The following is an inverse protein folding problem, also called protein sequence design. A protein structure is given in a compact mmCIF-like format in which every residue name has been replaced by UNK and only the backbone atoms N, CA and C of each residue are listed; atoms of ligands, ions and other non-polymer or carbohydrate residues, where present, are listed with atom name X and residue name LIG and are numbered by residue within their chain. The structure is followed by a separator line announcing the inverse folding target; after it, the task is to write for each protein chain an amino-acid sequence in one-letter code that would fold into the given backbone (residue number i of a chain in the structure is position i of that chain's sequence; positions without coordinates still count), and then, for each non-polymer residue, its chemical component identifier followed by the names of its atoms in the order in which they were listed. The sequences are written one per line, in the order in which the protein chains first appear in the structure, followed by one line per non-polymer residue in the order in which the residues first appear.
data_IF_412706339025
#
_entry.id   IF_412706339025
#
_cell.length_a   1.000
_cell.length_b   1.000
_cell.length_c   1.000
_cell.angle_alpha   90.00
_cell.angle_beta   90.00
_cell.angle_gamma   90.00
#
_symmetry.space_group_name_H-M   'P 1'
#
loop_
_entity.id
_entity.type
_entity.pdbx_description
1 polymer ?
#
# COMPACT_ATOMS: atom_id res chain seq x y z
N UNK A 1 -21.69 12.95 6.59
CA UNK A 1 -20.47 12.56 6.43
C UNK A 1 -20.62 11.84 4.56
N UNK A 2 -19.43 12.46 3.80
CA UNK A 2 -20.34 11.92 2.57
C UNK A 2 -19.18 10.59 2.13
N UNK A 3 -19.49 10.04 1.12
CA UNK A 3 -19.53 8.84 0.37
C UNK A 3 -17.80 8.42 1.10
N UNK A 4 -16.44 9.83 0.47
CA UNK A 4 -15.49 9.55 0.61
C UNK A 4 -14.96 9.87 2.07
N UNK A 5 -15.46 10.58 3.14
CA UNK A 5 -15.16 10.64 4.08
C UNK A 5 -15.44 8.88 4.68
N UNK A 6 -16.55 8.50 4.62
CA UNK A 6 -17.62 7.39 4.87
C UNK A 6 -15.63 6.04 4.36
N UNK A 7 -15.30 6.10 3.37
CA UNK A 7 -14.04 5.26 2.75
C UNK A 7 -13.07 5.43 3.92
N UNK A 8 -12.58 6.80 3.96
CA UNK A 8 -11.28 7.02 4.23
C UNK A 8 -11.96 6.68 6.07
N UNK A 9 -12.98 6.96 6.07
CA UNK A 9 -12.87 6.53 8.19
C UNK A 9 -13.13 5.09 8.05
N UNK A 10 -13.29 4.34 6.83
CA UNK A 10 -13.18 2.79 7.36
C UNK A 10 -11.71 2.06 6.90
N UNK A 11 -11.31 2.67 6.12
CA UNK A 11 -9.97 2.30 5.58
C UNK A 11 -8.92 2.25 6.84
N UNK A 12 -8.83 3.70 8.00
CA UNK A 12 -8.13 3.71 8.68
C UNK A 12 -8.09 2.91 9.80
N UNK A 13 -8.96 2.21 10.06
CA UNK A 13 -9.30 0.97 11.21
C UNK A 13 -9.09 -0.45 10.64
N UNK A 14 -8.12 -0.38 9.65
CA UNK A 14 -7.01 -1.81 9.59
C UNK A 14 -5.96 -1.71 9.46
N UNK A 15 -4.44 -2.27 9.34
CA UNK A 15 -3.97 -2.17 9.34
C UNK A 15 -2.64 -2.22 8.07
N UNK A 16 -3.33 -2.96 7.04
CA UNK A 16 -3.24 -2.82 5.90
C UNK A 16 -4.74 -2.66 4.82
N UNK A 17 -4.14 -2.49 3.48
CA UNK A 17 -5.27 -2.03 2.65
C UNK A 17 -5.05 -2.52 1.33
N UNK A 18 -5.99 -3.34 0.69
CA UNK A 18 -5.47 -3.90 -1.01
C UNK A 18 -5.80 -2.98 -1.76
N UNK A 19 -4.99 -2.40 -2.34
CA UNK A 19 -5.13 -1.20 -3.07
C UNK A 19 -4.53 -1.16 -4.56
N UNK A 20 -5.39 -2.24 -5.24
CA UNK A 20 -4.85 -2.95 -6.21
C UNK A 20 -5.76 -1.89 -7.38
N UNK A 21 -5.17 -1.58 -8.51
CA UNK A 21 -5.70 -1.23 -9.95
C UNK A 21 -6.18 -2.08 -10.60
N UNK A 22 -7.32 -1.89 -11.60
CA UNK A 22 -8.00 -2.10 -12.22
C UNK A 22 -7.49 -2.89 -13.08
N UNK A 23 -6.61 -2.43 -13.62
CA UNK A 23 -5.32 -2.87 -14.68
C UNK A 23 -3.85 -2.90 -14.72
N UNK A 24 -2.94 -3.64 -15.16
CA UNK A 24 -1.45 -3.65 -14.99
C UNK A 24 -0.84 -2.63 -16.18
N UNK A 25 -0.91 -1.39 -16.05
CA UNK A 25 -0.61 -0.29 -16.79
C UNK A 25 0.68 0.77 -16.15
N UNK A 26 1.88 0.77 -17.02
CA UNK A 26 2.84 1.38 -16.44
C UNK A 26 2.83 3.03 -16.49
N UNK A 27 2.83 3.90 -15.41
CA UNK A 27 2.62 4.87 -15.11
C UNK A 27 0.74 5.56 -14.64
N UNK A 28 0.19 4.01 -14.77
CA UNK A 28 -0.94 4.35 -13.42
C UNK A 28 -1.27 3.82 -12.59
N UNK A 29 -1.33 5.03 -11.69
CA UNK A 29 -1.35 5.16 -10.10
C UNK A 29 -2.95 6.18 -9.77
N UNK A 30 -3.69 5.23 -9.03
CA UNK A 30 -4.56 6.46 -8.70
C UNK A 30 -4.96 6.02 -6.81
N UNK A 31 -6.26 7.11 -7.06
CA UNK A 31 -6.21 7.30 -5.36
C UNK A 31 -6.33 5.84 -4.33
N UNK A 32 -6.38 4.69 -5.41
CA UNK A 32 -6.69 3.67 -4.72
C UNK A 32 -4.97 3.37 -3.45
N UNK A 33 -4.05 3.53 -3.75
CA UNK A 33 -2.88 4.06 -3.33
C UNK A 33 -2.63 4.79 -2.44
N UNK A 34 -2.85 5.93 -2.38
CA UNK A 34 -2.82 7.41 -2.00
C UNK A 34 -4.05 7.54 -0.67
N UNK A 35 -4.70 6.75 -0.66
CA UNK A 35 -6.20 6.82 0.21
C UNK A 35 -5.13 6.17 1.26
N UNK A 36 -5.04 4.87 1.31
CA UNK A 36 -4.37 4.52 2.52
C UNK A 36 -3.08 4.86 3.26
N UNK A 37 -2.22 5.29 2.07
CA UNK A 37 -1.56 6.14 2.62
C UNK A 37 -1.33 7.72 3.25
N UNK A 38 -2.56 7.69 3.21
CA UNK A 38 -3.06 8.97 3.45
C UNK A 38 -3.94 9.10 5.34
N UNK A 39 -3.47 7.70 5.84
CA UNK A 39 -4.70 6.81 6.83
C UNK A 39 -4.03 6.24 7.33
N UNK A 40 -2.69 6.64 7.43
CA UNK A 40 -1.90 5.38 7.76
C UNK A 40 -1.86 4.27 8.00
N UNK A 41 -2.37 3.77 6.73
CA UNK A 41 -2.35 2.17 6.61
C UNK A 41 -1.70 1.79 5.51
N UNK A 42 -0.90 0.45 5.69
CA UNK A 42 -0.29 0.07 4.17
C UNK A 42 -0.69 -0.62 3.14
N UNK A 43 -0.55 0.34 2.18
CA UNK A 43 -1.26 0.07 0.80
C UNK A 43 -0.37 -1.55 0.81
N UNK A 44 -1.22 -2.37 0.28
CA UNK A 44 -0.64 -3.81 -0.70
C UNK A 44 -1.07 -3.44 -2.56
N UNK A 45 -0.26 -3.00 -2.82
CA UNK A 45 -0.21 -2.52 -4.35
C UNK A 45 0.16 -3.38 -5.65
N UNK A 46 -0.72 -3.56 -6.60
CA UNK A 46 -0.59 -4.25 -7.69
C UNK A 46 -1.22 -3.16 -9.03
N UNK A 47 -0.65 -3.03 -9.77
CA UNK A 47 -1.22 -1.93 -11.58
C UNK A 47 0.20 -1.30 -11.71
N UNK A 48 0.57 -0.23 -11.39
CA UNK A 48 1.72 0.43 -12.36
C UNK A 48 3.21 -0.63 -11.69
N UNK A 49 3.73 -1.51 -12.39
CA UNK A 49 4.98 -1.23 -12.18
C UNK A 49 6.14 -0.61 -12.17
N UNK A 50 5.75 0.97 -12.41
CA UNK A 50 6.84 1.96 -12.22
C UNK A 50 6.41 2.93 -11.09
N UNK A 51 5.86 1.98 -10.11
CA UNK A 51 5.02 2.20 -9.07
C UNK A 51 6.30 3.53 -8.04
N UNK A 52 7.41 2.71 -7.64
CA UNK A 52 8.41 2.93 -7.27
C UNK A 52 9.27 4.30 -7.60
N UNK A 53 8.56 4.56 -9.04
CA UNK A 53 9.24 5.97 -9.13
C UNK A 53 9.11 6.86 -8.88
N UNK A 54 8.00 7.27 -8.65
CA UNK A 54 6.83 8.18 -7.90
C UNK A 54 6.49 8.00 -6.44
N UNK A 55 6.80 7.02 -5.50
CA UNK A 55 6.30 6.60 -4.16
C UNK A 55 7.36 6.04 -3.68
N UNK A 56 7.81 6.72 -2.38
CA UNK A 56 8.67 5.51 -1.73
C UNK A 56 8.45 4.25 -1.78
N UNK A 57 9.13 3.26 -1.94
CA UNK A 57 9.19 1.42 -1.87
C UNK A 57 8.81 1.49 -0.26
N UNK A 58 9.54 2.43 0.33
CA UNK A 58 9.89 2.00 1.79
C UNK A 58 8.03 2.30 2.46
N UNK A 59 7.21 2.88 1.78
CA UNK A 59 6.04 3.17 2.71
C UNK A 59 4.72 2.45 1.93
N UNK A 60 5.09 1.33 1.06
CA UNK A 60 3.91 0.44 0.37
C UNK A 60 4.71 -0.85 0.40
N UNK A 61 3.32 -1.85 0.30
CA UNK A 61 4.04 -2.98 -0.19
C UNK A 61 3.87 -3.28 -1.59
N UNK A 62 4.28 -3.44 -2.62
CA UNK A 62 4.99 -3.73 -4.15
C UNK A 62 4.58 -5.29 -4.61
N UNK A 63 2.90 -5.36 -4.66
CA UNK A 63 2.67 -6.95 -5.38
C UNK A 63 3.46 -7.60 -6.01
N UNK A 64 4.52 -6.79 -7.10
CA UNK A 64 5.31 -6.89 -8.46
C UNK A 64 6.62 -7.59 -7.61
N UNK A 65 6.92 -7.06 -6.30
CA UNK A 65 8.20 -7.62 -6.13
C UNK A 65 8.46 -9.41 -5.51
N UNK A 66 6.73 -9.97 -5.57
CA UNK A 66 6.56 -11.34 -5.26
C UNK A 66 6.76 -12.05 -6.74
N UNK A 67 6.66 -13.66 -6.44
CA UNK A 67 6.39 -14.27 -7.53
C UNK A 67 4.99 -15.05 -7.53
N UNK A 68 4.35 -15.09 -6.53
CA UNK A 68 3.25 -15.46 -6.50
C UNK A 68 1.98 -14.71 -5.08
N UNK A 69 0.80 -14.71 -5.55
CA UNK A 69 -0.14 -14.00 -4.07
C UNK A 69 0.37 -14.91 -3.04
N UNK A 70 0.49 -16.11 -3.11
CA UNK A 70 1.20 -16.74 -1.66
C UNK A 70 2.42 -16.06 -0.66
N UNK A 71 3.31 -15.78 -1.76
CA UNK A 71 4.88 -15.40 -1.52
C UNK A 71 4.50 -14.07 -0.66
N UNK A 72 3.32 -13.35 -1.18
CA UNK A 72 3.11 -11.81 -1.12
C UNK A 72 2.24 -12.11 0.58
N UNK A 73 1.45 -12.59 0.35
CA UNK A 73 0.78 -12.87 1.40
C UNK A 73 1.40 -13.49 3.14
N UNK A 74 2.65 -14.17 2.54
CA UNK A 74 3.51 -14.81 3.39
C UNK A 74 4.41 -13.78 4.26
N UNK A 75 4.35 -12.86 3.51
CA UNK A 75 5.58 -11.33 3.44
C UNK A 75 4.49 -10.59 4.31
N UNK A 76 3.43 -10.01 3.80
CA UNK A 76 2.57 -9.59 4.66
C UNK A 76 2.01 -10.14 6.18
N UNK A 77 1.90 -11.25 6.30
CA UNK A 77 2.01 -11.56 7.55
C UNK A 77 3.38 -11.67 7.92
N UNK A 78 3.99 -11.65 7.49
CA UNK A 78 5.88 -11.36 8.22
C UNK A 78 5.58 -9.84 8.33
N UNK A 79 5.25 -9.26 7.83
CA UNK A 79 5.19 -7.45 8.29
C UNK A 79 4.07 -7.77 9.97
N UNK A 80 3.33 -7.62 9.71
CA UNK A 80 1.70 -7.78 10.31
C UNK A 80 2.46 -8.49 11.76
N UNK A 81 3.47 -9.82 11.58
CA UNK A 81 4.26 -10.27 13.08
C UNK A 81 5.67 -9.08 13.75
N UNK A 82 5.84 -8.31 13.18
CA UNK A 82 7.31 -7.67 12.91
C UNK A 82 6.58 -6.28 13.31
N UNK A 83 6.90 -5.93 14.51
CA UNK A 83 6.47 -4.31 15.12
C UNK A 83 7.21 -3.15 14.51
N UNK A 84 8.86 -3.41 13.71
CA UNK A 84 9.49 -2.83 13.67
C UNK A 84 9.46 -2.20 12.37
N UNK A 85 9.07 -3.88 11.36
CA UNK A 85 8.80 -3.66 10.04
C UNK A 85 7.63 -2.70 9.74
N UNK A 86 6.11 -3.06 10.17
CA UNK A 86 5.49 -2.47 10.14
C UNK A 86 5.42 -1.12 10.59
N UNK A 87 6.45 -0.27 11.61
CA UNK A 87 6.48 0.78 11.94
C UNK A 87 7.77 1.13 11.17
N UNK A 88 8.35 0.89 10.04
CA UNK A 88 9.27 1.49 9.18
C UNK A 88 8.19 1.65 8.31
N UNK A 89 7.14 1.35 7.55
CA UNK A 89 6.32 1.44 6.68
C UNK A 89 5.34 2.68 7.02
N UNK A 90 5.28 2.40 8.35
CA UNK A 90 4.25 3.68 8.56
C UNK A 90 4.78 4.95 8.82
N UNK A 91 6.74 5.04 8.85
CA UNK A 91 7.53 6.26 9.28
C UNK A 91 7.97 6.99 8.10
N UNK A 92 7.99 6.18 6.92
CA UNK A 92 8.73 5.89 5.42
C UNK A 92 7.42 7.30 5.02
N UNK A 93 8.18 8.14 4.32
CA UNK A 93 7.11 9.38 3.72
C UNK A 93 6.78 8.93 2.44
N UNK A 94 5.42 9.19 2.06
CA UNK A 94 4.65 8.49 0.89
C UNK A 94 5.90 8.83 -0.45
N UNK A 95 6.28 9.80 -0.41
CA UNK A 95 7.40 10.13 -1.64
C UNK A 95 8.81 10.42 -1.37
N UNK A 96 9.49 10.17 -2.01
CA UNK A 96 11.17 10.11 -2.16
C UNK A 96 11.45 11.82 -1.69
N UNK A 97 12.47 11.89 -0.95
CA UNK A 97 13.12 12.75 -0.04
C UNK A 97 13.58 13.73 -1.02
#
# INVERSE_FOLDING_TARGET
MNRYEHKIGWIRNYRFNIAFENRLCPGWTTEKLVDPLHVHTIPIHWGDPRVGEFFNPESFISAHDFRSLDELADYVLHVDKTPELYARYLRASPFHG
#
